data_IF_798490810224
#
_entry.id   IF_798490810224
#
_cell.length_a   1.000
_cell.length_b   1.000
_cell.length_c   1.000
_cell.angle_alpha   90.00
_cell.angle_beta   90.00
_cell.angle_gamma   90.00
#
_symmetry.space_group_name_H-M   'P 1'
#
loop_
_entity.id
_entity.type
_entity.pdbx_description
1 polymer ?
#
# COMPACT_ATOMS: atom_id res chain seq x y z
N UNK A 1 -18.35 16.29 14.47
CA UNK A 1 -19.91 16.26 14.27
C UNK A 1 -21.00 16.46 14.64
N UNK A 2 -22.09 16.70 14.42
CA UNK A 2 -23.03 17.02 15.44
C UNK A 2 -24.00 15.91 15.60
N UNK A 3 -24.19 15.03 16.74
CA UNK A 3 -25.39 14.11 16.60
C UNK A 3 -26.07 13.83 15.56
N UNK A 4 -26.89 14.85 14.93
CA UNK A 4 -27.88 15.52 14.07
C UNK A 4 -26.96 15.22 12.97
N UNK A 5 -26.18 14.91 12.49
CA UNK A 5 -25.04 14.17 11.30
C UNK A 5 -25.16 12.87 11.08
N UNK A 6 -25.02 12.54 12.10
CA UNK A 6 -25.29 10.71 12.35
C UNK A 6 -26.36 10.24 11.55
N UNK A 7 -27.61 10.81 11.37
CA UNK A 7 -28.84 10.49 11.11
C UNK A 7 -29.10 10.41 9.49
N UNK A 8 -27.93 10.25 8.67
CA UNK A 8 -27.38 10.52 6.99
C UNK A 8 -27.43 9.04 6.60
N UNK A 9 -27.07 7.94 7.56
CA UNK A 9 -26.63 6.87 6.92
C UNK A 9 -27.21 5.96 7.18
N UNK A 10 -28.45 5.94 7.16
CA UNK A 10 -29.73 4.63 7.86
C UNK A 10 -29.99 3.84 6.33
N UNK A 11 -29.35 3.69 5.21
CA UNK A 11 -29.40 3.39 3.78
C UNK A 11 -28.45 3.42 3.06
N UNK A 12 -27.20 3.28 3.34
CA UNK A 12 -26.26 3.24 2.31
C UNK A 12 -25.78 1.79 3.16
N UNK A 13 -25.68 0.76 2.30
CA UNK A 13 -25.06 -0.45 2.67
C UNK A 13 -24.09 -1.08 1.95
N UNK A 14 -23.58 -0.64 0.64
CA UNK A 14 -22.69 -1.12 -0.36
C UNK A 14 -21.66 -0.46 -0.27
N UNK A 15 -20.33 -1.35 -0.28
CA UNK A 15 -18.89 -0.67 0.01
C UNK A 15 -18.25 0.25 -0.65
N UNK A 16 -18.46 0.35 -1.83
CA UNK A 16 -18.51 0.96 -3.23
C UNK A 16 -19.19 2.45 -3.11
N UNK A 17 -20.15 2.02 -2.41
CA UNK A 17 -21.18 3.50 -2.49
C UNK A 17 -20.77 4.40 -1.22
N UNK A 18 -20.19 3.94 0.02
CA UNK A 18 -19.34 4.27 0.60
C UNK A 18 -18.47 4.77 0.76
N UNK A 19 -17.69 4.49 -0.21
CA UNK A 19 -16.34 4.71 -0.58
C UNK A 19 -16.40 6.36 -1.54
N UNK A 20 -17.36 6.38 -2.05
CA UNK A 20 -18.25 7.52 -3.17
C UNK A 20 -18.34 8.65 -2.37
N UNK A 21 -19.33 8.09 -1.42
CA UNK A 21 -20.26 9.14 -0.73
C UNK A 21 -19.97 9.00 0.70
N UNK A 22 -19.49 8.63 1.67
CA UNK A 22 -19.55 8.38 2.81
C UNK A 22 -18.52 10.03 3.59
N UNK A 23 -18.33 10.27 4.36
CA UNK A 23 -17.20 11.10 5.13
C UNK A 23 -17.79 12.43 4.66
N UNK A 24 -18.11 13.13 3.33
CA UNK A 24 -18.20 14.05 2.88
C UNK A 24 -19.58 14.20 2.73
N UNK A 25 -20.14 15.47 2.90
CA UNK A 25 -21.45 15.54 2.06
C UNK A 25 -21.46 17.14 1.27
N UNK A 26 -22.01 17.28 0.37
CA UNK A 26 -22.13 18.34 -0.62
C UNK A 26 -21.98 19.65 0.36
N UNK A 27 -21.21 20.58 0.04
CA UNK A 27 -21.11 22.08 0.92
C UNK A 27 -22.48 22.51 1.12
N UNK A 28 -22.60 22.76 2.44
CA UNK A 28 -23.83 23.61 2.46
C UNK A 28 -23.86 24.90 1.64
N UNK A 29 -22.60 25.73 2.01
CA UNK A 29 -22.65 26.74 1.46
C UNK A 29 -22.20 27.22 0.07
N UNK A 30 -21.63 26.06 -0.79
CA UNK A 30 -21.72 26.30 -2.21
C UNK A 30 -21.88 25.43 -3.15
N UNK A 31 -22.35 24.19 -2.53
CA UNK A 31 -23.25 22.95 -3.01
C UNK A 31 -21.72 22.28 -3.60
N UNK A 32 -20.67 22.05 -3.49
CA UNK A 32 -19.16 21.92 -3.88
C UNK A 32 -19.72 20.55 -3.43
N UNK A 33 -19.78 19.13 -4.77
CA UNK A 33 -20.06 17.86 -4.39
C UNK A 33 -18.82 17.12 -4.18
N UNK A 34 -17.37 17.53 -4.15
CA UNK A 34 -16.19 16.81 -3.29
C UNK A 34 -15.85 18.09 -2.58
N UNK A 35 -15.32 17.37 -1.07
CA UNK A 35 -14.21 17.89 -0.14
C UNK A 35 -13.54 18.92 -0.68
N UNK A 36 -13.25 20.69 -0.08
CA UNK A 36 -12.32 21.65 -0.53
C UNK A 36 -11.41 21.60 0.03
N UNK A 37 -10.24 21.51 -0.43
CA UNK A 37 -9.00 21.68 0.00
C UNK A 37 -8.58 22.36 0.68
N UNK A 38 -8.59 22.48 2.32
CA UNK A 38 -8.67 23.69 3.17
C UNK A 38 -7.48 23.79 3.27
N UNK A 39 -6.51 24.91 2.79
CA UNK A 39 -5.14 25.09 2.93
C UNK A 39 -4.88 25.58 4.07
N UNK A 40 -5.56 26.42 4.79
CA UNK A 40 -5.89 27.14 6.18
C UNK A 40 -4.82 26.37 7.33
N UNK A 41 -3.74 27.19 7.91
CA UNK A 41 -3.35 26.25 9.12
C UNK A 41 -4.14 26.74 10.30
N UNK A 42 -5.05 27.54 10.57
CA UNK A 42 -5.61 28.04 11.45
C UNK A 42 -6.84 28.82 11.19
N UNK A 43 -8.02 28.75 12.10
CA UNK A 43 -9.49 29.02 11.55
C UNK A 43 -9.71 30.10 12.72
N UNK A 44 -10.43 31.15 12.31
CA UNK A 44 -10.72 32.17 12.99
C UNK A 44 -12.02 31.71 13.79
N UNK A 45 -12.12 32.50 15.02
CA UNK A 45 -13.14 32.10 16.12
C UNK A 45 -13.91 33.08 16.56
N UNK A 46 -15.67 33.00 16.48
CA UNK A 46 -17.00 33.68 17.30
C UNK A 46 -16.36 34.37 18.48
N UNK A 47 -15.60 34.84 18.73
CA UNK A 47 -15.07 35.06 20.36
C UNK A 47 -14.18 34.47 20.68
N UNK A 48 -13.48 34.70 21.69
CA UNK A 48 -12.60 33.45 22.19
C UNK A 48 -13.44 32.51 22.72
N UNK A 49 -12.83 31.43 22.25
CA UNK A 49 -13.36 29.68 22.65
C UNK A 49 -14.47 29.38 21.64
N UNK A 50 -15.31 30.23 20.77
CA UNK A 50 -16.25 30.37 20.08
C UNK A 50 -15.63 29.35 18.48
N UNK A 51 -15.36 27.68 18.71
CA UNK A 51 -14.70 27.61 17.86
C UNK A 51 -16.12 27.10 16.20
N UNK A 52 -15.52 27.60 14.90
CA UNK A 52 -16.39 27.40 13.77
C UNK A 52 -16.07 26.28 13.58
N UNK A 53 -17.22 24.98 13.38
CA UNK A 53 -17.08 23.67 13.00
C UNK A 53 -16.46 22.73 13.84
N UNK A 54 -16.27 23.49 15.00
CA UNK A 54 -15.10 22.57 16.13
C UNK A 54 -13.26 22.79 15.63
N UNK A 55 -13.27 23.44 14.57
CA UNK A 55 -11.43 23.58 14.21
C UNK A 55 -11.11 24.95 14.82
N UNK A 56 -9.93 25.13 14.86
CA UNK A 56 -8.95 26.06 15.15
C UNK A 56 -8.06 26.17 14.72
N UNK A 57 -6.55 25.04 14.75
CA UNK A 57 -5.57 24.48 14.42
C UNK A 57 -5.56 23.15 13.28
N UNK A 58 -4.49 23.35 12.42
CA UNK A 58 -4.89 22.36 11.10
C UNK A 58 -4.20 21.28 11.63
N UNK A 59 -3.22 21.37 12.63
CA UNK A 59 -2.76 20.18 12.94
C UNK A 59 -3.30 18.90 14.40
N UNK A 60 -4.06 19.93 14.51
CA UNK A 60 -5.22 19.42 15.69
C UNK A 60 -6.69 18.66 14.60
N UNK A 61 -7.04 19.34 13.93
CA UNK A 61 -8.13 19.49 12.75
C UNK A 61 -8.09 19.98 11.98
N UNK A 62 -8.18 19.48 10.94
CA UNK A 62 -8.31 20.22 9.48
C UNK A 62 -9.62 19.47 8.36
N UNK A 63 -10.77 20.14 7.99
CA UNK A 63 -11.46 19.81 7.68
C UNK A 63 -11.59 18.78 5.90
N UNK A 64 -10.65 18.50 5.43
CA UNK A 64 -10.38 18.18 4.16
C UNK A 64 -9.97 16.77 5.21
N UNK A 65 -8.99 16.74 5.87
CA UNK A 65 -8.81 15.72 6.75
C UNK A 65 -9.27 14.86 6.98
N UNK A 66 -10.70 15.64 8.27
CA UNK A 66 -12.14 14.99 8.79
C UNK A 66 -12.82 14.19 8.07
N UNK A 67 -12.86 14.99 6.27
CA UNK A 67 -13.95 14.25 5.34
C UNK A 67 -13.43 12.65 5.16
N UNK A 68 -11.59 12.50 4.65
CA UNK A 68 -10.59 11.71 4.45
C UNK A 68 -10.99 10.24 6.16
N UNK A 69 -11.06 10.58 7.21
CA UNK A 69 -10.50 10.28 8.29
C UNK A 69 -12.51 9.73 8.27
N UNK A 70 -13.67 10.25 8.30
CA UNK A 70 -14.89 9.87 8.38
C UNK A 70 -15.03 9.00 7.07
N UNK A 71 -14.14 9.13 5.96
CA UNK A 71 -14.75 8.04 4.87
C UNK A 71 -13.94 6.64 5.06
N UNK A 72 -12.51 7.28 5.80
CA UNK A 72 -11.78 6.00 6.01
C UNK A 72 -12.55 4.74 7.38
N UNK A 73 -13.18 5.44 7.95
CA UNK A 73 -14.06 4.74 9.07
C UNK A 73 -15.47 4.08 8.73
N UNK A 74 -15.93 4.90 7.50
CA UNK A 74 -16.97 4.10 6.79
C UNK A 74 -16.65 2.67 6.01
N UNK A 75 -15.85 2.79 5.95
CA UNK A 75 -15.37 1.54 4.94
C UNK A 75 -14.56 0.69 5.27
N UNK A 76 -14.49 0.71 6.71
CA UNK A 76 -14.02 -0.35 7.27
C UNK A 76 -14.78 -0.69 8.34
N UNK A 77 -15.97 -0.24 8.35
CA UNK A 77 -17.30 -0.52 9.52
C UNK A 77 -16.60 -0.02 10.77
N UNK A 78 -15.88 1.05 10.84
CA UNK A 78 -15.52 1.69 12.21
C UNK A 78 -16.11 2.74 12.63
N UNK A 79 -15.93 3.59 13.37
CA UNK A 79 -16.54 4.72 14.29
C UNK A 79 -15.45 5.27 14.20
N UNK A 80 -14.70 5.37 14.47
CA UNK A 80 -13.13 6.07 14.51
C UNK A 80 -12.06 6.42 13.44
N UNK A 81 -11.46 7.15 12.67
CA UNK A 81 -10.65 6.93 12.31
C UNK A 81 -9.61 8.18 12.25
N UNK A 82 -8.16 7.79 12.51
CA UNK A 82 -6.82 9.39 12.42
C UNK A 82 -6.35 9.31 10.90
N UNK A 83 -6.05 9.94 10.23
CA UNK A 83 -5.07 10.20 9.35
C UNK A 83 -3.74 10.47 9.18
N UNK A 84 -2.59 9.19 9.20
CA UNK A 84 -1.22 10.47 9.22
C UNK A 84 0.05 10.33 7.81
N UNK A 85 1.02 10.93 8.11
CA UNK A 85 1.56 11.59 6.87
C UNK A 85 2.13 10.53 6.15
N UNK A 86 2.09 8.85 7.12
CA UNK A 86 2.24 7.90 6.18
C UNK A 86 2.15 6.80 7.10
N UNK A 87 2.33 5.42 6.64
CA UNK A 87 1.58 4.35 7.33
C UNK A 87 2.44 4.02 8.32
N UNK A 88 3.80 4.21 8.01
CA UNK A 88 4.57 4.04 9.27
C UNK A 88 4.35 5.32 10.67
N UNK A 89 3.86 6.49 10.27
CA UNK A 89 2.96 7.31 11.37
C UNK A 89 2.37 6.60 11.81
N UNK A 90 1.40 6.09 11.57
CA UNK A 90 -0.01 5.48 11.88
C UNK A 90 0.59 4.07 12.73
N UNK A 91 1.70 2.96 11.98
CA UNK A 91 2.26 2.43 12.64
C UNK A 91 2.82 3.11 14.46
N UNK A 92 3.87 4.26 14.31
CA UNK A 92 4.78 4.80 15.25
C UNK A 92 3.06 5.03 16.64
N UNK A 93 2.31 5.82 16.29
CA UNK A 93 0.70 6.07 16.38
C UNK A 93 -0.02 5.00 17.45
N UNK A 94 0.47 4.14 16.95
CA UNK A 94 -0.71 2.90 17.11
C UNK A 94 0.36 2.56 18.71
N UNK A 95 1.57 1.83 18.18
CA UNK A 95 2.69 1.41 18.99
C UNK A 95 2.42 2.32 20.62
N UNK A 96 3.06 3.77 20.29
CA UNK A 96 3.23 4.56 21.35
C UNK A 96 1.49 4.90 21.86
N UNK A 97 0.70 4.46 21.59
CA UNK A 97 -0.66 4.57 22.23
C UNK A 97 -1.28 3.62 23.19
N UNK A 98 -0.65 2.43 22.70
CA UNK A 98 -1.05 0.85 23.52
C UNK A 98 0.24 0.22 24.22
N UNK A 99 1.63 0.80 23.95
CA UNK A 99 2.68 -0.07 24.68
C UNK A 99 3.60 1.38 25.57
N UNK A 100 3.85 0.81 26.64
CA UNK A 100 4.61 1.57 27.76
C UNK A 100 6.05 0.87 27.93
N UNK A 101 7.14 1.62 28.46
CA UNK A 101 8.04 0.25 28.81
C UNK A 101 8.02 -0.43 29.65
N UNK A 102 8.33 -1.76 29.24
CA UNK A 102 8.28 -3.06 30.43
C UNK A 102 6.75 -3.88 29.57
N UNK A 103 6.47 -3.24 28.52
CA UNK A 103 5.55 -4.06 28.28
C UNK A 103 5.83 -5.03 27.06
N UNK A 104 5.13 -5.91 26.02
CA UNK A 104 5.58 -7.43 25.25
C UNK A 104 4.40 -6.76 23.77
N UNK A 105 5.09 -6.81 22.65
CA UNK A 105 4.18 -7.24 21.12
C UNK A 105 4.81 -8.16 20.41
N UNK A 106 3.75 -8.69 20.33
CA UNK A 106 4.07 -10.18 19.05
C UNK A 106 3.88 -9.63 17.74
N UNK A 107 4.94 -9.85 16.62
CA UNK A 107 4.16 -9.90 15.92
C UNK A 107 4.65 -11.00 14.79
N UNK A 108 4.35 -10.98 13.39
CA UNK A 108 4.44 -11.47 12.31
C UNK A 108 6.02 -12.16 11.96
N UNK A 109 6.42 -13.37 11.77
CA UNK A 109 7.84 -13.59 11.85
C UNK A 109 7.55 -13.50 10.65
N UNK A 110 7.23 -12.93 9.42
CA UNK A 110 7.30 -11.98 8.30
C UNK A 110 6.52 -11.09 7.84
N UNK A 111 6.91 -10.02 8.89
CA UNK A 111 6.02 -8.66 8.89
C UNK A 111 7.14 -7.87 7.99
N UNK A 112 6.23 -6.72 7.40
CA UNK A 112 6.62 -5.70 6.81
C UNK A 112 7.61 -4.80 7.03
N UNK A 113 9.05 -5.27 6.63
CA UNK A 113 10.16 -5.03 6.87
C UNK A 113 10.96 -3.63 7.66
N UNK A 114 9.49 -2.48 7.29
CA UNK A 114 9.76 -1.19 7.95
C UNK A 114 9.05 -1.25 9.31
N UNK A 115 7.99 -1.92 9.36
CA UNK A 115 7.69 -2.64 10.79
C UNK A 115 8.37 -3.02 12.14
N UNK A 116 9.67 -4.32 11.65
CA UNK A 116 9.97 -4.71 12.16
C UNK A 116 11.05 -3.81 13.25
N UNK A 117 12.26 -2.80 11.53
CA UNK A 117 12.55 -1.72 11.90
C UNK A 117 12.18 -0.55 13.00
N UNK A 118 11.33 -0.82 12.92
CA UNK A 118 11.05 0.20 14.07
C UNK A 118 10.65 0.14 15.35
N UNK A 119 10.07 -1.37 15.02
CA UNK A 119 10.28 -1.87 16.61
C UNK A 119 11.39 -2.54 17.46
N UNK A 120 12.53 -3.27 16.46
CA UNK A 120 13.57 -3.60 16.96
C UNK A 120 14.23 -2.57 17.37
N UNK A 121 14.97 -1.31 16.24
CA UNK A 121 15.64 -0.67 16.23
C UNK A 121 15.50 0.97 17.02
N UNK A 122 13.81 1.20 17.34
CA UNK A 122 13.49 2.08 18.19
C UNK A 122 13.15 1.85 19.50
N UNK A 123 11.95 0.96 19.24
CA UNK A 123 11.10 0.58 20.85
C UNK A 123 11.94 -0.29 21.48
N UNK A 124 12.52 -1.09 20.80
CA UNK A 124 13.23 -2.22 22.23
C UNK A 124 14.84 -1.13 22.74
N UNK A 125 14.93 0.11 22.39
CA UNK A 125 15.74 0.99 23.10
C UNK A 125 14.79 1.81 24.22
N UNK A 126 13.52 1.73 24.06
CA UNK A 126 12.45 2.39 24.82
C UNK A 126 11.74 1.30 25.82
N UNK A 127 12.58 0.03 26.11
CA UNK A 127 11.96 -0.96 26.96
C UNK A 127 10.86 -1.88 26.47
N UNK A 128 10.44 -1.87 25.48
CA UNK A 128 9.73 -2.28 25.01
C UNK A 128 10.16 -3.87 23.85
N UNK A 129 9.49 -4.91 24.59
CA UNK A 129 10.06 -6.26 24.19
C UNK A 129 9.31 -6.63 22.86
N UNK A 130 9.67 -7.85 22.38
CA UNK A 130 8.73 -8.16 20.99
C UNK A 130 9.27 -9.70 20.89
N UNK A 131 8.32 -10.63 20.68
CA UNK A 131 8.50 -11.92 20.06
C UNK A 131 7.65 -12.13 18.75
N UNK A 132 8.71 -12.80 17.54
CA UNK A 132 8.19 -12.91 16.17
C UNK A 132 7.49 -14.19 15.84
N UNK A 133 6.16 -14.52 15.54
CA UNK A 133 5.58 -15.65 15.61
C UNK A 133 4.99 -15.87 13.94
N UNK A 134 5.31 -16.96 13.64
CA UNK A 134 4.37 -17.46 12.31
C UNK A 134 2.67 -17.54 13.10
N UNK A 135 2.08 -16.31 12.58
CA UNK A 135 0.36 -16.22 12.93
C UNK A 135 -0.20 -17.15 12.10
N UNK A 136 -0.27 -17.85 10.98
CA UNK A 136 -0.52 -19.13 10.79
C UNK A 136 -1.05 -20.46 11.90
N UNK A 137 0.35 -20.47 12.66
CA UNK A 137 0.09 -20.88 13.91
C UNK A 137 -0.16 -20.67 15.12
N UNK A 138 -1.91 -20.78 15.60
CA UNK A 138 -2.25 -20.19 16.75
C UNK A 138 -1.72 -20.87 18.43
N UNK A 139 -1.01 -22.41 18.36
CA UNK A 139 -0.31 -22.67 19.34
C UNK A 139 0.77 -22.27 19.83
N UNK A 140 1.73 -21.84 19.04
CA UNK A 140 2.83 -21.08 18.68
C UNK A 140 2.58 -19.61 19.47
N UNK A 141 1.40 -18.89 18.43
CA UNK A 141 1.28 -17.41 19.16
C UNK A 141 0.76 -17.89 20.75
N UNK A 142 -0.37 -18.79 21.07
CA UNK A 142 -0.83 -18.68 22.82
C UNK A 142 0.79 -19.08 23.55
N UNK A 143 1.55 -19.78 22.97
CA UNK A 143 2.70 -19.85 23.79
C UNK A 143 3.76 -18.54 23.58
N UNK A 144 3.62 -17.52 23.16
CA UNK A 144 4.38 -16.32 23.25
C UNK A 144 3.46 -15.15 23.97
N UNK A 145 2.14 -15.52 24.20
CA UNK A 145 1.50 -14.67 25.17
C UNK A 145 2.09 -14.79 26.28
N UNK A 146 2.78 -13.96 26.88
CA UNK A 146 3.10 -13.18 28.28
C UNK A 146 2.14 -12.53 29.17
N UNK A 147 2.00 -12.38 30.51
CA UNK A 147 1.34 -11.35 31.33
C UNK A 147 1.86 -9.86 30.88
N UNK A 148 2.74 -9.57 30.26
CA UNK A 148 3.07 -8.47 29.97
C UNK A 148 3.11 -8.27 28.21
N UNK A 149 2.46 -9.12 27.40
CA UNK A 149 1.48 -8.64 26.16
C UNK A 149 0.69 -8.20 26.40
N UNK A 150 0.99 -6.63 25.79
CA UNK A 150 -0.17 -5.49 25.51
C UNK A 150 -1.15 -5.60 24.02
N UNK A 151 -0.04 -6.13 23.01
CA UNK A 151 -0.46 -5.90 21.52
C UNK A 151 -0.03 -7.22 20.97
N UNK A 152 -1.12 -7.53 20.08
CA UNK A 152 -0.41 -8.70 18.90
C UNK A 152 -1.13 -8.26 17.82
N UNK A 153 0.28 -7.57 16.81
CA UNK A 153 0.28 -7.21 15.60
C UNK A 153 0.14 -7.92 14.47
N UNK A 154 -0.77 -8.05 13.56
CA UNK A 154 -1.08 -8.82 12.78
C UNK A 154 -1.16 -8.34 11.28
N UNK A 155 -0.29 -8.69 10.55
CA UNK A 155 -0.59 -8.53 9.06
C UNK A 155 -0.97 -9.60 7.81
N UNK A 156 -2.21 -9.67 7.37
CA UNK A 156 -2.61 -10.66 6.56
C UNK A 156 -3.44 -9.99 5.00
N UNK A 157 -2.95 -10.36 4.06
CA UNK A 157 -1.91 -11.46 3.69
C UNK A 157 -0.34 -11.00 4.27
N UNK A 158 0.70 -11.38 4.27
CA UNK A 158 1.84 -10.62 4.50
C UNK A 158 2.77 -10.38 3.61
N UNK A 159 3.23 -9.71 3.77
CA UNK A 159 4.24 -9.01 2.85
C UNK A 159 5.66 -9.53 3.10
N UNK A 160 6.67 -10.05 2.38
CA UNK A 160 5.91 -10.77 0.63
C UNK A 160 5.86 -11.85 0.37
N UNK A 161 5.59 -12.63 1.80
CA UNK A 161 5.09 -14.14 1.73
C UNK A 161 4.23 -14.60 1.46
N UNK A 162 2.92 -13.59 1.71
CA UNK A 162 1.20 -13.43 1.37
C UNK A 162 0.74 -14.59 1.97
N UNK A 163 1.64 -14.92 3.89
CA UNK A 163 1.47 -15.55 4.53
C UNK A 163 -0.20 -15.29 5.15
N UNK A 164 -1.41 -16.33 5.38
CA UNK A 164 -2.41 -15.48 6.03
C UNK A 164 -3.02 -16.58 7.35
N UNK A 165 -3.58 -15.35 8.27
CA UNK A 165 -3.53 -15.24 9.32
C UNK A 165 -4.80 -15.04 9.75
N UNK A 166 -5.39 -16.46 10.89
CA UNK A 166 -6.93 -16.21 11.05
C UNK A 166 -7.50 -14.84 12.13
N UNK A 167 -7.95 -13.64 11.13
CA UNK A 167 -8.19 -12.67 12.23
C UNK A 167 -9.16 -13.26 13.23
N UNK A 168 -10.26 -13.50 13.21
CA UNK A 168 -11.31 -14.17 14.32
C UNK A 168 -10.68 -14.81 15.28
N UNK A 169 -9.83 -15.78 15.67
CA UNK A 169 -8.81 -16.76 16.16
C UNK A 169 -7.82 -16.09 16.86
N UNK A 170 -7.81 -15.23 15.99
CA UNK A 170 -6.32 -13.98 16.94
C UNK A 170 -7.01 -13.48 17.86
N UNK A 171 -7.99 -12.71 17.44
CA UNK A 171 -8.95 -11.64 17.90
C UNK A 171 -9.55 -12.21 19.61
N UNK A 172 -10.19 -13.19 19.65
CA UNK A 172 -10.36 -14.33 20.60
C UNK A 172 -8.82 -14.70 21.66
N UNK A 173 -7.84 -14.94 21.10
CA UNK A 173 -7.03 -15.09 21.80
C UNK A 173 -6.92 -13.41 22.48
N UNK A 174 -6.35 -12.42 21.72
CA UNK A 174 -6.03 -11.14 22.34
C UNK A 174 -7.29 -11.08 23.41
N UNK A 175 -8.41 -11.65 23.31
CA UNK A 175 -9.41 -10.89 24.09
C UNK A 175 -9.31 -11.81 25.47
N UNK A 176 -8.84 -13.38 25.55
CA UNK A 176 -8.77 -14.15 26.59
C UNK A 176 -7.71 -13.51 26.89
N UNK A 177 -7.01 -12.89 27.10
CA UNK A 177 -5.10 -12.62 27.40
C UNK A 177 -5.32 -10.67 27.67
N UNK A 178 -6.54 -10.03 27.50
CA UNK A 178 -6.51 -8.53 27.91
C UNK A 178 -5.24 -7.89 27.04
N UNK A 179 -4.74 -8.64 25.72
CA UNK A 179 -3.98 -7.92 24.84
C UNK A 179 -5.17 -7.41 23.41
N UNK A 180 -4.26 -6.03 22.75
CA UNK A 180 -5.56 -5.89 21.98
C UNK A 180 -4.34 -6.61 20.56
N UNK A 181 -5.83 -5.98 19.42
CA UNK A 181 -5.67 -6.37 18.40
C UNK A 181 -5.31 -5.69 17.50
N UNK A 182 -4.23 -5.51 16.33
CA UNK A 182 -4.34 -4.76 15.48
C UNK A 182 -3.88 -5.35 14.37
N UNK A 183 -4.63 -5.31 12.98
CA UNK A 183 -4.84 -5.61 11.64
C UNK A 183 -3.76 -4.40 10.79
N UNK A 184 -2.64 -4.66 10.42
CA UNK A 184 -2.17 -4.45 9.06
C UNK A 184 -2.82 -4.81 7.77
N UNK A 185 -3.92 -4.34 7.61
CA UNK A 185 -5.16 -4.32 6.01
C UNK A 185 -4.49 -4.18 5.07
N UNK A 186 -3.57 -2.87 4.85
CA UNK A 186 -2.82 -2.31 3.88
C UNK A 186 -3.01 -3.47 2.65
N UNK A 187 -2.53 -4.91 2.29
CA UNK A 187 -2.65 -5.92 1.13
C UNK A 187 -3.82 -5.82 1.05
N UNK A 188 -5.03 -6.08 1.86
CA UNK A 188 -6.28 -6.51 1.18
C UNK A 188 -6.97 -5.33 0.97
N UNK A 189 -7.12 -4.17 1.93
CA UNK A 189 -7.42 -2.78 2.00
C UNK A 189 -9.37 -3.25 1.86
N UNK A 190 -9.90 -2.13 2.70
CA UNK A 190 -11.11 -2.51 2.67
C UNK A 190 -12.16 -3.36 2.03
N UNK A 191 -11.41 -3.07 0.51
CA UNK A 191 -12.43 -3.65 -0.08
C UNK A 191 -12.77 -5.22 -0.24
N UNK A 192 -11.69 -5.73 0.68
CA UNK A 192 -11.21 -7.21 0.32
C UNK A 192 -11.53 -7.51 1.76
N UNK A 193 -10.63 -6.97 2.71
CA UNK A 193 -11.09 -7.55 4.08
C UNK A 193 -11.73 -6.15 5.13
N UNK A 194 -12.20 -6.73 6.40
CA UNK A 194 -12.88 -5.98 7.36
C UNK A 194 -12.16 -6.41 8.76
N UNK A 195 -11.37 -6.42 9.06
CA UNK A 195 -10.70 -7.18 10.51
C UNK A 195 -11.55 -6.50 11.86
N UNK A 196 -12.39 -5.61 11.96
CA UNK A 196 -13.10 -5.14 13.00
C UNK A 196 -14.07 -5.53 12.76
N UNK A 197 -14.77 -6.25 11.93
CA UNK A 197 -15.76 -7.07 11.40
C UNK A 197 -15.34 -8.68 12.27
N UNK A 198 -14.15 -8.93 12.61
CA UNK A 198 -13.60 -9.88 12.86
C UNK A 198 -13.13 -10.27 14.04
N UNK A 199 -13.06 -8.83 14.64
CA UNK A 199 -13.04 -8.78 16.15
C UNK A 199 -11.71 -8.43 16.68
N UNK A 200 -11.07 -7.39 15.72
CA UNK A 200 -9.82 -6.57 15.57
C UNK A 200 -10.18 -5.37 16.90
N UNK A 201 -9.34 -4.88 17.73
CA UNK A 201 -9.33 -3.72 17.96
C UNK A 201 -9.17 -2.60 17.14
N UNK A 202 -8.12 -2.43 15.78
CA UNK A 202 -7.32 -1.44 15.26
C UNK A 202 -7.21 -1.79 14.21
N UNK A 203 -7.28 -1.57 12.75
CA UNK A 203 -7.06 -1.39 11.68
C UNK A 203 -6.12 -0.64 10.95
N UNK A 204 -4.90 -0.88 10.54
CA UNK A 204 -4.28 -0.04 10.12
C UNK A 204 -4.16 -0.06 8.83
N UNK A 205 -4.00 1.21 8.20
CA UNK A 205 -3.54 0.86 6.75
C UNK A 205 -2.28 1.86 5.98
N UNK A 206 -1.43 1.78 5.75
CA UNK A 206 -0.96 2.73 4.66
C UNK A 206 -1.66 2.83 3.52
N UNK A 207 -1.96 4.19 3.41
CA UNK A 207 -2.68 4.77 2.13
C UNK A 207 -2.19 5.22 1.01
N UNK A 208 -0.30 5.00 1.49
CA UNK A 208 -0.02 5.22 -0.02
C UNK A 208 -0.45 3.97 -0.78
N UNK A 209 -0.58 2.71 -0.58
CA UNK A 209 -1.07 1.30 -1.59
C UNK A 209 -2.22 1.41 -2.23
N UNK A 210 -3.08 0.74 -2.42
CA UNK A 210 -4.18 0.85 -2.95
C UNK A 210 -5.45 1.44 -2.18
N UNK A 211 -5.46 1.98 -0.93
CA UNK A 211 -5.88 2.85 -0.89
C UNK A 211 -6.08 4.58 -1.82
N UNK A 212 -5.10 4.69 -2.11
CA UNK A 212 -4.77 6.12 -2.48
C UNK A 212 -4.72 5.68 -4.32
N UNK A 213 -3.84 4.62 -4.54
CA UNK A 213 -4.07 3.80 -5.74
C UNK A 213 -3.41 4.01 -7.29
N UNK A 214 -2.24 5.38 -7.02
CA UNK A 214 -1.77 6.11 -7.98
C UNK A 214 -0.42 6.71 -7.96
N UNK A 215 0.44 5.92 -6.83
CA UNK A 215 1.71 5.93 -6.15
C UNK A 215 1.80 7.33 -6.25
N UNK A 216 1.06 8.15 -6.14
CA UNK A 216 1.63 9.85 -6.14
C UNK A 216 1.19 10.45 -4.62
N UNK A 217 0.92 9.68 -3.93
CA UNK A 217 0.80 10.05 -2.20
C UNK A 217 1.02 9.14 -1.30
N UNK A 218 2.00 9.74 -0.08
CA UNK A 218 2.16 8.95 1.14
C UNK A 218 1.62 9.25 2.41
N UNK A 219 0.98 8.57 2.61
CA UNK A 219 -0.13 8.34 3.99
C UNK A 219 -0.53 7.02 5.09
N UNK A 220 -1.10 6.89 6.26
CA UNK A 220 -1.41 6.00 6.88
C UNK A 220 -2.78 6.32 7.30
N UNK A 221 -3.25 5.10 8.00
CA UNK A 221 -5.03 5.30 8.86
C UNK A 221 -4.56 4.13 10.19
N UNK A 222 -5.00 4.88 11.07
CA UNK A 222 -5.70 3.79 12.20
C UNK A 222 -7.20 3.95 12.47
N UNK A 223 -8.07 2.74 12.15
CA UNK A 223 -9.23 2.70 12.43
C UNK A 223 -9.69 1.60 13.60
N UNK A 224 -10.85 2.25 14.72
CA UNK A 224 -11.15 1.78 15.95
C UNK A 224 -12.68 1.35 15.96
N UNK A 225 -13.40 0.82 16.65
CA UNK A 225 -14.85 1.19 17.73
C UNK A 225 -14.58 1.66 18.71
N UNK A 226 -13.12 1.40 19.73
CA UNK A 226 -12.88 1.97 21.06
C UNK A 226 -12.29 3.74 21.04
N UNK A 227 -13.05 3.90 21.94
CA UNK A 227 -13.37 5.49 22.15
C UNK A 227 -12.08 5.96 23.04
N UNK A 228 -11.43 5.07 23.55
CA UNK A 228 -10.57 4.94 24.53
C UNK A 228 -9.37 5.21 23.34
N UNK A 229 -8.58 4.21 22.43
CA UNK A 229 -8.27 4.14 21.70
C UNK A 229 -8.20 5.30 20.60
N UNK A 230 -9.21 5.61 20.05
CA UNK A 230 -9.32 6.99 19.18
C UNK A 230 -9.09 8.47 20.23
N UNK A 231 -9.05 8.45 21.07
CA UNK A 231 -9.12 9.37 22.13
C UNK A 231 -7.26 9.44 22.02
N UNK A 232 -6.64 8.42 22.63
CA UNK A 232 -5.54 7.92 22.47
C UNK A 232 -4.15 8.45 21.11
N UNK A 233 -4.77 7.99 20.19
CA UNK A 233 -4.96 8.49 19.01
C UNK A 233 -4.60 9.77 18.53
N UNK A 234 -5.84 10.18 18.94
CA UNK A 234 -5.65 12.21 18.75
C UNK A 234 -5.19 12.30 19.14
N UNK A 235 -4.66 12.57 20.53
CA UNK A 235 -4.05 12.66 21.44
C UNK A 235 -2.23 13.01 20.75
N UNK A 236 -2.25 11.88 20.90
CA UNK A 236 -0.95 11.80 19.72
C UNK A 236 -0.60 11.91 18.32
N UNK A 237 -1.49 12.05 17.89
CA UNK A 237 -1.45 12.43 15.91
C UNK A 237 -1.66 14.45 16.20
N UNK A 238 -1.85 14.76 17.20
CA UNK A 238 -1.74 16.25 17.71
C UNK A 238 -0.42 16.72 18.34
N UNK A 239 0.12 15.87 19.21
CA UNK A 239 1.15 16.03 20.09
C UNK A 239 2.56 15.55 19.16
N UNK A 240 2.71 14.74 18.53
CA UNK A 240 3.68 14.20 17.92
C UNK A 240 3.61 15.00 16.42
N UNK A 241 2.34 15.65 15.63
CA UNK A 241 2.32 16.33 14.47
C UNK A 241 2.37 15.25 13.50
N UNK A 242 2.63 14.13 13.59
CA UNK A 242 2.76 13.46 11.94
C UNK A 242 1.42 13.75 11.10
N UNK A 243 0.81 14.41 11.16
CA UNK A 243 -0.57 14.31 10.39
C UNK A 243 -0.31 14.68 8.94
N UNK A 244 -1.20 14.11 7.71
CA UNK A 244 -1.11 14.18 6.68
C UNK A 244 -1.24 16.30 5.72
N UNK A 245 -0.78 16.39 4.71
CA UNK A 245 -1.22 17.70 4.45
C UNK A 245 -2.59 17.57 3.54
N UNK A 246 -3.39 19.07 3.33
CA UNK A 246 -4.88 18.60 3.11
C UNK A 246 -4.74 18.31 1.63
N UNK A 247 -3.67 18.36 0.78
CA UNK A 247 -3.93 18.12 -0.88
C UNK A 247 -3.60 16.47 -0.56
N UNK A 248 -3.04 16.00 0.71
CA UNK A 248 -2.64 14.57 0.31
C UNK A 248 -3.97 13.77 0.71
N UNK A 249 -4.38 14.09 1.74
CA UNK A 249 -5.73 13.59 2.21
C UNK A 249 -6.48 13.52 1.02
N UNK A 250 -6.48 14.98 0.23
CA UNK A 250 -7.69 15.25 -0.92
C UNK A 250 -7.46 13.70 -1.97
N UNK A 251 -5.99 13.83 -2.03
CA UNK A 251 -5.49 12.63 -3.27
C UNK A 251 -6.04 11.63 -2.95
N UNK A 252 -5.57 11.21 -1.40
CA UNK A 252 -6.47 9.52 -0.94
C UNK A 252 -7.29 9.57 -0.68
N UNK A 253 -8.61 10.94 -0.58
CA UNK A 253 -10.01 10.30 -0.96
C UNK A 253 -10.35 10.24 -2.61
N UNK A 254 -9.95 10.84 -3.11
CA UNK A 254 -10.16 10.68 -4.88
C UNK A 254 -9.75 9.65 -5.09
N UNK A 255 -8.91 8.74 -4.45
CA UNK A 255 -8.28 7.42 -4.94
C UNK A 255 -9.03 6.30 -4.31
N UNK A 256 -9.64 6.39 -3.05
CA UNK A 256 -10.16 5.48 -2.31
C UNK A 256 -12.03 5.55 -3.21
N UNK A 257 -12.15 6.34 -4.19
CA UNK A 257 -13.55 6.67 -4.98
C UNK A 257 -13.17 5.27 -6.02
N UNK A 258 -12.33 4.91 -6.35
CA UNK A 258 -12.13 4.01 -7.11
C UNK A 258 -11.46 2.58 -6.35
N UNK A 259 -11.62 2.29 -5.13
CA UNK A 259 -10.65 1.23 -4.92
C UNK A 259 -11.33 0.37 -5.29
N UNK A 260 -13.12 -0.28 -5.36
CA UNK A 260 -13.64 -1.32 -4.79
C UNK A 260 -13.33 -2.10 -6.36
N UNK A 261 -13.38 -0.97 -7.52
CA UNK A 261 -13.19 -1.24 -8.87
C UNK A 261 -12.02 -1.88 -9.08
N UNK A 262 -11.23 -0.83 -9.02
CA UNK A 262 -9.32 -1.55 -8.85
C UNK A 262 -8.93 -2.85 -8.42
N UNK A 263 -9.83 -2.76 -6.92
CA UNK A 263 -9.34 -3.93 -6.48
C UNK A 263 -9.82 -5.14 -7.00
N UNK A 264 -11.15 -5.45 -8.01
CA UNK A 264 -11.53 -6.08 -8.52
C UNK A 264 -10.97 -6.27 -9.69
N UNK A 265 -10.65 -5.70 -10.31
CA UNK A 265 -9.36 -6.10 -11.48
C UNK A 265 -7.91 -6.17 -11.64
N UNK A 266 -7.48 -6.01 -10.21
CA UNK A 266 -6.17 -6.28 -9.78
C UNK A 266 -6.35 -7.67 -9.12
N UNK A 267 -7.26 -8.01 -8.95
CA UNK A 267 -7.65 -9.94 -8.01
C UNK A 267 -8.20 -10.20 -9.21
N UNK A 268 -8.33 -10.09 -10.76
CA UNK A 268 -8.68 -10.79 -11.39
C UNK A 268 -7.31 -11.02 -12.48
N UNK A 269 -6.55 -9.98 -12.61
CA UNK A 269 -5.37 -10.07 -12.97
C UNK A 269 -4.71 -11.00 -12.45
N UNK A 270 -3.98 -10.95 -11.19
CA UNK A 270 -3.64 -11.43 -10.06
C UNK A 270 -3.86 -12.92 -10.58
N UNK A 271 -4.58 -13.11 -10.35
CA UNK A 271 -5.43 -14.70 -10.26
C UNK A 271 -4.72 -15.22 -11.70
N UNK A 272 -4.76 -14.31 -13.17
CA UNK A 272 -4.72 -14.88 -13.94
C UNK A 272 -3.05 -14.91 -14.51
N UNK A 273 -2.06 -14.35 -13.61
CA UNK A 273 -0.75 -14.15 -13.29
C UNK A 273 -0.37 -15.81 -12.34
N UNK A 274 -1.17 -15.45 -11.54
CA UNK A 274 -0.49 -16.76 -10.67
C UNK A 274 -0.47 -18.37 -11.17
N UNK A 275 -2.00 -18.55 -12.24
CA UNK A 275 -1.99 -19.48 -12.58
C UNK A 275 -1.21 -19.86 -13.77
N UNK A 276 -0.89 -18.51 -14.71
CA UNK A 276 0.11 -18.87 -15.56
C UNK A 276 1.79 -18.93 -15.01
N UNK A 277 1.92 -18.46 -13.98
CA UNK A 277 3.44 -18.79 -13.29
C UNK A 277 3.38 -20.15 -12.88
N UNK A 278 2.56 -20.56 -12.07
CA UNK A 278 2.30 -21.74 -11.78
C UNK A 278 2.74 -23.00 -12.52
N UNK A 279 2.34 -23.00 -13.88
CA UNK A 279 2.75 -23.76 -14.63
C UNK A 279 3.88 -23.44 -15.40
N UNK A 280 5.14 -22.29 -14.79
CA UNK A 280 6.29 -22.30 -15.67
C UNK A 280 7.43 -23.32 -15.04
N UNK A 281 8.25 -23.67 -15.88
CA UNK A 281 9.31 -24.46 -14.97
C UNK A 281 10.32 -23.76 -14.78
N UNK A 282 10.72 -22.54 -15.02
CA UNK A 282 11.50 -21.12 -14.04
C UNK A 282 10.97 -21.57 -12.53
N UNK A 283 9.86 -21.33 -12.84
CA UNK A 283 9.37 -21.09 -11.08
C UNK A 283 9.21 -22.47 -10.32
N UNK A 284 9.59 -22.50 -8.61
CA UNK A 284 9.69 -23.35 -8.42
C UNK A 284 8.30 -23.61 -7.23
N UNK A 285 7.76 -21.68 -6.94
CA UNK A 285 6.76 -22.36 -6.12
C UNK A 285 6.08 -20.76 -6.71
N UNK A 286 4.29 -20.38 -6.47
CA UNK A 286 3.73 -19.60 -6.30
C UNK A 286 3.17 -19.31 -5.36
N UNK A 287 3.35 -18.31 -4.69
CA UNK A 287 2.77 -17.90 -3.59
C UNK A 287 1.25 -16.78 -3.79
N UNK A 288 0.05 -16.96 -3.69
CA UNK A 288 -1.02 -16.29 -4.01
C UNK A 288 -2.10 -17.23 -3.37
N UNK A 289 -3.27 -16.01 -2.55
CA UNK A 289 -4.02 -17.03 -1.78
C UNK A 289 -5.18 -17.54 -2.44
N UNK A 290 -5.38 -16.92 -3.51
CA UNK A 290 -6.33 -17.83 -4.32
C UNK A 290 -5.78 -19.04 -5.07
N UNK A 291 -4.90 -19.50 -5.05
CA UNK A 291 -4.46 -20.90 -5.23
C UNK A 291 -5.20 -21.75 -4.14
N UNK A 292 -5.48 -22.84 -4.45
CA UNK A 292 -5.94 -24.31 -3.37
C UNK A 292 -4.86 -24.56 -2.63
N UNK A 293 -3.82 -25.11 -3.16
CA UNK A 293 -3.01 -25.44 -2.88
C UNK A 293 -1.77 -24.90 -1.34
N UNK A 294 -2.34 -22.80 -1.73
CA UNK A 294 -1.85 -22.17 -1.31
C UNK A 294 -1.90 -21.73 0.46
N UNK A 295 -1.08 -22.18 1.16
CA UNK A 295 -0.95 -22.74 2.60
C UNK A 295 -2.57 -21.43 3.24
N UNK A 296 -3.55 -21.65 3.82
CA UNK A 296 -4.44 -20.70 4.54
C UNK A 296 -4.97 -20.18 3.45
N UNK A 297 -5.54 -21.00 2.44
CA UNK A 297 -6.23 -20.37 1.06
C UNK A 297 -7.97 -20.51 1.93
N UNK A 298 -8.14 -21.73 2.78
CA UNK A 298 -9.53 -21.66 3.13
C UNK A 298 -10.00 -20.35 4.18
N UNK A 299 -8.88 -20.30 5.04
CA UNK A 299 -9.18 -18.87 5.85
C UNK A 299 -8.80 -17.89 5.01
N UNK A 300 -8.35 -17.31 3.94
CA UNK A 300 -8.05 -16.53 2.78
C UNK A 300 -9.82 -16.61 2.37
N UNK A 301 -10.44 -17.43 2.08
CA UNK A 301 -11.59 -17.38 1.48
C UNK A 301 -12.61 -16.96 2.25
N UNK A 302 -12.67 -17.51 3.52
CA UNK A 302 -13.61 -17.40 5.00
C UNK A 302 -13.98 -15.98 5.28
N UNK A 303 -12.36 -14.93 5.27
CA UNK A 303 -12.39 -14.01 5.87
C UNK A 303 -11.99 -12.58 4.74
N UNK A 304 -11.64 -13.26 3.37
CA UNK A 304 -12.00 -12.30 2.31
C UNK A 304 -12.58 -12.18 1.50
N UNK A 305 -13.35 -11.26 0.85
CA UNK A 305 -13.84 -10.96 -0.76
C UNK A 305 -13.04 -11.46 -1.95
N UNK A 306 -11.88 -11.52 -2.01
CA UNK A 306 -11.11 -11.92 -2.80
C UNK A 306 -9.60 -11.81 -2.85
N UNK A 307 -8.57 -12.55 -3.43
CA UNK A 307 -7.34 -12.53 -2.95
C UNK A 307 -5.98 -11.68 -2.94
N UNK A 308 -6.59 -10.39 -3.42
CA UNK A 308 -5.83 -9.26 -4.08
C UNK A 308 -4.76 -9.31 -5.14
N UNK A 309 -4.07 -7.88 -5.13
CA UNK A 309 -3.71 -7.68 -6.08
C UNK A 309 -2.31 -8.20 -6.80
N UNK A 310 -1.08 -9.11 -5.34
CA UNK A 310 -0.18 -9.37 -4.46
C UNK A 310 0.14 -10.63 -5.30
N UNK A 311 1.13 -11.48 -6.06
CA UNK A 311 1.59 -12.39 -6.27
C UNK A 311 3.38 -12.53 -5.85
N UNK A 312 3.63 -13.37 -5.51
CA UNK A 312 4.80 -13.93 -5.22
C UNK A 312 5.40 -15.18 -6.13
N UNK A 313 6.20 -15.31 -5.97
CA UNK A 313 7.16 -16.11 -7.12
C UNK A 313 8.70 -16.78 -6.51
N UNK A 314 9.09 -17.79 -6.48
CA UNK A 314 10.29 -18.16 -6.15
C UNK A 314 10.79 -19.01 -7.46
N UNK A 315 11.92 -18.79 -7.78
CA UNK A 315 12.84 -19.09 -9.05
C UNK A 315 13.39 -20.24 -8.92
N UNK A 316 13.46 -21.45 -9.88
CA UNK A 316 14.37 -22.25 -9.93
C UNK A 316 15.88 -22.21 -10.10
N UNK A 317 16.25 -21.12 -10.18
CA UNK A 317 17.52 -20.41 -10.73
C UNK A 317 18.03 -19.95 -9.80
N UNK A 318 17.62 -19.79 -8.85
CA UNK A 318 17.83 -18.87 -7.90
C UNK A 318 18.14 -17.44 -7.16
N UNK A 319 18.63 -16.76 -6.52
CA UNK A 319 19.17 -14.88 -6.79
C UNK A 319 18.97 -14.72 -8.55
N UNK A 320 19.79 -15.30 -9.10
CA UNK A 320 20.36 -14.51 -10.44
C UNK A 320 18.96 -14.48 -11.10
N UNK A 321 18.31 -15.68 -11.16
CA UNK A 321 17.22 -16.03 -12.04
C UNK A 321 15.81 -15.10 -11.50
N UNK A 322 16.03 -14.23 -10.01
CA UNK A 322 15.14 -13.46 -10.01
C UNK A 322 15.54 -12.50 -10.49
N UNK A 323 16.62 -11.73 -10.11
CA UNK A 323 17.27 -10.53 -10.31
C UNK A 323 17.43 -10.33 -11.98
N UNK A 324 17.18 -11.31 -13.07
CA UNK A 324 17.28 -11.81 -14.63
C UNK A 324 15.27 -11.36 -14.86
N UNK A 325 14.42 -11.91 -14.06
CA UNK A 325 12.97 -11.63 -14.28
C UNK A 325 13.01 -10.22 -13.63
N UNK A 326 13.20 -9.76 -12.73
CA UNK A 326 13.15 -8.28 -12.76
C UNK A 326 13.98 -7.31 -13.23
N UNK A 327 14.38 -7.65 -13.77
CA UNK A 327 15.77 -6.52 -14.91
C UNK A 327 14.67 -6.89 -16.31
N UNK A 328 14.02 -7.93 -17.19
CA UNK A 328 13.69 -7.82 -18.58
C UNK A 328 11.85 -8.07 -18.69
N UNK A 329 11.41 -7.05 -17.60
CA UNK A 329 9.84 -7.22 -18.02
C UNK A 329 9.95 -5.55 -18.47
N UNK A 330 8.37 -5.67 -19.39
CA UNK A 330 8.14 -4.24 -20.17
C UNK A 330 7.41 -3.12 -19.76
N UNK A 331 6.11 -4.07 -18.62
CA UNK A 331 4.85 -3.52 -18.85
C UNK A 331 5.30 -3.29 -16.68
N UNK A 332 6.00 -4.04 -16.38
CA UNK A 332 5.84 -4.51 -14.88
C UNK A 332 7.43 -3.38 -14.76
N UNK A 333 6.96 -2.62 -13.92
CA UNK A 333 8.22 -1.53 -13.55
C UNK A 333 9.19 -2.02 -12.15
N UNK A 334 10.52 -1.66 -12.53
CA UNK A 334 11.24 -2.46 -11.13
C UNK A 334 11.09 -1.29 -10.16
N UNK A 335 10.03 -1.46 -8.96
CA UNK A 335 10.30 -0.56 -7.73
C UNK A 335 10.21 -0.87 -6.69
N UNK A 336 10.43 -0.25 -5.50
CA UNK A 336 9.66 -0.42 -4.24
C UNK A 336 8.32 0.03 -4.21
N UNK A 337 7.36 0.04 -3.46
CA UNK A 337 6.19 0.00 -3.15
C UNK A 337 5.20 -1.28 -4.19
N UNK A 338 3.29 -0.89 -4.07
CA UNK A 338 2.86 -1.83 -4.33
C UNK A 338 0.93 -1.12 -4.43
N UNK A 339 -0.02 -1.66 -5.14
CA UNK A 339 -0.72 -1.30 -4.74
C UNK A 339 -1.34 -0.16 -6.01
N UNK A 340 -0.49 0.27 -6.60
CA UNK A 340 -1.16 1.28 -7.65
C UNK A 340 -1.69 0.97 -9.30
N UNK A 341 -1.72 1.54 -9.96
CA UNK A 341 -2.73 0.82 -11.00
C UNK A 341 -1.74 0.56 -12.33
N UNK A 342 -0.55 0.69 -12.09
CA UNK A 342 0.79 0.24 -12.59
C UNK A 342 1.55 -0.86 -11.83
N UNK A 343 1.79 -2.18 -13.00
CA UNK A 343 2.23 -3.41 -12.25
C UNK A 343 3.70 -2.83 -11.78
N UNK A 344 3.98 -3.19 -10.78
CA UNK A 344 5.40 -2.98 -10.13
C UNK A 344 6.09 -4.72 -9.76
N UNK A 345 7.57 -4.75 -10.17
CA UNK A 345 7.80 -6.00 -9.79
C UNK A 345 9.41 -5.57 -8.82
N UNK A 346 9.57 -6.18 -7.74
CA UNK A 346 10.84 -6.31 -7.13
C UNK A 346 11.42 -7.73 -6.34
N UNK A 347 12.70 -7.58 -6.01
CA UNK A 347 13.50 -8.32 -5.19
C UNK A 347 13.73 -8.33 -4.01
N UNK A 348 12.18 -8.74 -2.97
CA UNK A 348 12.45 -7.74 -1.85
C UNK A 348 13.38 -8.08 -0.60
N UNK A 349 14.16 -9.32 -0.69
CA UNK A 349 15.64 -9.57 -0.35
C UNK A 349 16.80 -8.49 -0.33
N UNK A 350 16.93 -7.62 -1.96
CA UNK A 350 17.95 -6.85 -1.88
C UNK A 350 17.24 -5.05 -1.76
N UNK A 351 15.63 -5.01 -1.36
CA UNK A 351 15.24 -3.72 -1.34
C UNK A 351 14.23 -3.73 -0.38
N UNK A 352 13.20 -4.01 -0.42
CA UNK A 352 11.94 -4.10 0.59
C UNK A 352 12.56 -4.36 2.15
N UNK A 353 13.34 -5.71 2.08
CA UNK A 353 13.53 -6.56 3.02
C UNK A 353 15.30 -6.66 3.40
N UNK A 354 15.44 -5.89 3.05
CA UNK A 354 17.26 -5.43 3.03
C UNK A 354 17.67 -5.41 4.85
N UNK A 355 16.84 -4.18 4.97
CA UNK A 355 16.89 -4.77 6.83
C UNK A 355 16.94 -5.77 7.74
N UNK A 356 15.91 -6.70 6.87
CA UNK A 356 15.69 -7.90 7.92
C UNK A 356 16.72 -8.99 7.82
N UNK A 357 17.69 -8.97 6.45
CA UNK A 357 18.91 -10.04 6.42
C UNK A 357 19.31 -10.15 7.75
N UNK A 358 19.90 -11.63 7.95
CA UNK A 358 20.25 -11.96 9.52
C UNK A 358 19.17 -12.38 10.36
N UNK A 359 17.98 -11.95 10.21
CA UNK A 359 16.88 -11.76 11.23
C UNK A 359 16.27 -13.14 10.87
N UNK A 360 15.45 -13.55 11.91
CA UNK A 360 13.97 -14.09 11.76
C UNK A 360 13.17 -14.00 10.58
N UNK A 361 13.09 -13.28 10.42
CA UNK A 361 11.93 -12.68 8.82
C UNK A 361 12.85 -12.46 7.77
N UNK A 362 14.20 -12.97 7.36
CA UNK A 362 14.70 -12.92 6.17
C UNK A 362 13.88 -13.62 5.02
N UNK A 363 13.91 -12.67 4.19
CA UNK A 363 13.20 -13.45 2.86
C UNK A 363 14.25 -14.22 2.10
N UNK A 364 13.61 -15.52 1.44
CA UNK A 364 14.30 -16.16 0.49
C UNK A 364 15.13 -14.77 -0.65
N UNK A 365 15.50 -15.47 -1.16
CA UNK A 365 17.04 -14.48 -2.12
C UNK A 365 16.72 -14.97 -3.48
N UNK A 366 16.14 -15.89 -3.22
CA UNK A 366 15.06 -16.60 -4.91
C UNK A 366 13.71 -15.57 -5.21
N UNK A 367 13.20 -14.85 -4.29
CA UNK A 367 11.88 -14.38 -3.99
C UNK A 367 12.12 -13.22 -4.84
N UNK A 368 10.63 -13.08 -5.91
CA UNK A 368 10.19 -12.21 -6.65
C UNK A 368 8.77 -11.48 -6.12
N UNK A 369 8.40 -10.25 -6.15
CA UNK A 369 7.23 -9.72 -5.83
C UNK A 369 6.72 -9.17 -7.13
N UNK A 370 5.16 -9.31 -7.24
CA UNK A 370 4.70 -8.41 -7.97
C UNK A 370 3.88 -7.78 -7.34
N UNK A 371 3.07 -6.60 -8.26
CA UNK A 371 2.63 -5.78 -7.14
C UNK A 371 1.50 -5.67 -8.98
N UNK A 372 0.61 -6.61 -9.13
CA UNK A 372 0.18 -6.52 -10.44
C UNK A 372 -1.21 -5.36 -10.70
N UNK A 373 -0.83 -4.46 -11.76
CA UNK A 373 -1.88 -3.36 -11.71
C UNK A 373 -3.07 -3.74 -12.65
N UNK A 374 -4.08 -3.13 -13.00
CA UNK A 374 -4.94 -3.02 -13.94
C UNK A 374 -4.30 -2.86 -15.69
N UNK A 375 -4.01 -3.12 -16.08
CA UNK A 375 -3.59 -3.15 -17.16
C UNK A 375 -4.24 -4.59 -18.32
N UNK A 376 -3.88 -4.26 -19.70
CA UNK A 376 -4.61 -5.14 -20.24
C UNK A 376 -4.15 -6.65 -19.27
N UNK A 377 -4.56 -7.63 -19.13
CA UNK A 377 -4.15 -9.20 -18.65
C UNK A 377 -2.89 -9.94 -19.58
N UNK A 378 -3.34 -9.41 -21.03
CA UNK A 378 -3.04 -10.14 -21.93
C UNK A 378 -1.39 -9.40 -22.22
N UNK A 379 -1.22 -7.98 -21.79
CA UNK A 379 -0.06 -7.68 -21.95
C UNK A 379 0.93 -7.75 -20.39
N UNK A 380 0.38 -7.88 -19.48
CA UNK A 380 1.27 -8.86 -18.65
C UNK A 380 1.30 -9.82 -18.18
N UNK A 381 0.94 -10.86 -18.99
CA UNK A 381 1.01 -12.02 -19.51
C UNK A 381 2.36 -12.71 -20.62
N UNK A 382 2.56 -11.66 -21.08
CA UNK A 382 3.56 -11.75 -22.63
C UNK A 382 5.39 -11.23 -21.30
N UNK A 383 5.05 -11.49 -19.84
CA UNK A 383 6.16 -11.62 -19.00
C UNK A 383 7.12 -12.66 -19.54
N UNK A 384 6.61 -14.09 -20.33
CA UNK A 384 7.47 -15.21 -19.92
C UNK A 384 8.26 -14.54 -21.46
N UNK A 385 7.42 -14.08 -23.03
CA UNK A 385 7.96 -14.25 -24.21
C UNK A 385 9.25 -13.77 -23.83
N UNK A 386 9.85 -13.31 -23.68
CA UNK A 386 11.29 -12.60 -23.38
C UNK A 386 12.60 -13.41 -22.83
N UNK A 387 12.02 -14.66 -21.99
CA UNK A 387 12.97 -15.41 -21.09
C UNK A 387 13.57 -16.37 -22.48
N UNK A 388 12.92 -16.67 -23.09
CA UNK A 388 12.87 -17.74 -24.19
C UNK A 388 14.04 -17.30 -25.10
N UNK A 389 14.05 -15.60 -25.68
CA UNK A 389 14.87 -14.96 -26.72
C UNK A 389 16.08 -14.72 -25.93
N UNK A 390 16.92 -15.00 -24.80
CA UNK A 390 17.96 -14.72 -24.34
C UNK A 390 18.59 -16.08 -24.65
N UNK A 391 18.17 -16.62 -24.33
CA UNK A 391 18.84 -18.19 -25.11
C UNK A 391 19.57 -18.77 -26.38
N UNK A 392 19.15 -17.67 -27.93
CA UNK A 392 19.45 -17.73 -28.91
C UNK A 392 20.12 -17.22 -29.32
N UNK A 393 21.50 -16.21 -28.71
CA UNK A 393 22.01 -15.48 -29.18
C UNK A 393 23.45 -15.85 -29.16
N UNK A 394 24.04 -17.18 -28.63
CA UNK A 394 25.05 -17.38 -28.51
C UNK A 394 25.87 -18.84 -29.20
N UNK A 395 24.77 -18.58 -30.48
CA UNK A 395 25.59 -20.21 -31.40
C UNK A 395 25.62 -19.39 -32.75
N UNK A 396 26.43 -18.44 -33.87
CA UNK A 396 27.32 -18.30 -34.80
C UNK A 396 28.37 -17.91 -34.78
N UNK A 397 29.32 -18.24 -34.40
CA UNK A 397 30.58 -17.51 -34.32
C UNK A 397 31.43 -18.20 -34.88
N UNK A 398 31.19 -18.79 -36.36
CA UNK A 398 31.99 -19.28 -37.14
C UNK A 398 32.62 -19.07 -38.81
N UNK A 399 33.33 -18.10 -38.67
CA UNK A 399 34.30 -18.08 -40.04
C UNK A 399 33.98 -18.33 -41.03
N UNK A 400 33.98 -17.13 -42.31
CA UNK A 400 34.32 -17.18 -43.76
C UNK A 400 34.87 -16.11 -44.02
N UNK A 401 35.98 -16.20 -44.32
CA UNK A 401 36.51 -14.67 -45.05
C UNK A 401 35.92 -14.30 -46.54
N UNK A 402 35.81 -13.12 -46.84
CA UNK A 402 36.87 -13.26 -48.52
C UNK A 402 35.75 -12.99 -49.89
N UNK A 403 35.47 -11.87 -50.54
CA UNK A 403 35.09 -11.91 -51.55
C UNK A 403 34.97 -10.14 -52.26
N UNK A 404 35.24 -9.55 -52.82
CA UNK A 404 35.21 -8.29 -53.58
C UNK A 404 33.85 -7.91 -54.54
N UNK A 405 33.90 -6.42 -54.44
CA UNK A 405 33.17 -5.64 -56.09
C UNK A 405 31.64 -5.92 -56.22
N UNK A 406 30.95 -5.04 -57.12
CA UNK A 406 31.66 -3.33 -57.52
C UNK A 406 29.86 -3.32 -58.01
N UNK A 407 29.61 -1.98 -58.50
CA UNK A 407 28.35 -1.41 -59.38
C UNK A 407 27.46 -1.37 -58.79
N UNK A 408 26.25 -0.04 -59.04
CA UNK A 408 26.59 0.90 -59.44
C UNK A 408 25.04 1.88 -60.14
N UNK A 409 24.80 2.76 -59.90
CA UNK A 409 24.09 3.98 -60.34
C UNK A 409 22.81 3.44 -60.93
N UNK A 410 21.52 4.02 -60.47
CA UNK A 410 20.86 5.14 -61.11
C UNK A 410 20.06 5.54 -60.18
N UNK A 411 19.62 6.80 -60.01
CA UNK A 411 18.80 8.30 -60.92
C UNK A 411 17.75 8.03 -61.53
N UNK A 412 16.82 8.57 -61.55
CA UNK A 412 16.13 10.24 -61.43
C UNK A 412 15.09 10.15 -61.00
N UNK A 413 14.23 11.52 -60.32
CA UNK A 413 12.85 12.26 -60.76
C UNK A 413 12.36 12.90 -59.84
N UNK A 414 13.00 13.81 -59.30
CA UNK A 414 13.05 15.18 -59.88
C UNK A 414 11.28 15.75 -59.83
N UNK A 415 10.92 16.71 -58.96
CA UNK A 415 10.04 18.18 -58.93
C UNK A 415 10.17 18.69 -57.82
N UNK A 416 11.04 19.67 -57.49
CA UNK A 416 10.88 21.18 -57.77
C UNK A 416 10.27 22.10 -56.65
N UNK A 417 11.23 22.44 -56.12
CA UNK A 417 11.53 24.50 -56.16
C UNK A 417 10.34 25.24 -55.71
N UNK A 418 10.15 26.12 -54.54
CA UNK A 418 10.71 27.19 -54.93
C UNK A 418 11.21 27.83 -53.32
N UNK A 419 11.73 28.31 -52.85
CA UNK A 419 12.27 30.02 -51.97
C UNK A 419 11.16 30.68 -51.09
N UNK A 420 11.95 31.22 -50.20
CA UNK A 420 12.74 31.30 -49.64
C UNK A 420 12.24 32.51 -48.75
N UNK A 421 13.25 32.72 -47.34
CA UNK A 421 13.84 33.28 -46.25
C UNK A 421 12.79 35.07 -45.70
N UNK A 422 12.73 34.56 -44.28
CA UNK A 422 13.87 34.99 -43.81
C UNK A 422 13.13 36.43 -42.29
N UNK A 423 13.45 35.84 -41.10
CA UNK A 423 13.96 36.62 -39.81
C UNK A 423 12.13 36.70 -38.93
N UNK A 424 12.31 36.31 -37.80
CA UNK A 424 13.26 37.18 -36.64
C UNK A 424 13.29 36.09 -35.57
N UNK A 425 13.73 36.14 -34.83
CA UNK A 425 14.40 35.66 -32.94
C UNK A 425 13.69 36.27 -32.73
N UNK A 426 13.44 36.37 -31.20
CA UNK A 426 12.80 36.80 -30.30
C UNK A 426 13.38 36.12 -29.00
N UNK A 427 14.49 36.58 -28.38
CA UNK A 427 15.36 36.53 -27.00
C UNK A 427 14.62 37.41 -26.51
N UNK A 428 13.90 36.64 -25.29
CA UNK A 428 13.97 37.64 -23.73
C UNK A 428 15.04 37.78 -22.79
N UNK A 429 15.38 38.52 -22.70
CA UNK A 429 16.31 39.16 -22.13
C UNK A 429 16.31 38.91 -20.01
N UNK A 430 16.58 38.07 -19.59
CA UNK A 430 16.66 38.48 -17.79
C UNK A 430 17.64 39.56 -17.55
N UNK A 431 16.40 40.49 -16.45
CA UNK A 431 17.27 41.71 -15.78
C UNK A 431 17.91 41.13 -14.40
N UNK A 432 18.95 41.42 -13.70
CA UNK A 432 19.26 40.80 -12.68
C UNK A 432 18.69 42.12 -11.48
N UNK A 433 18.64 41.54 -10.40
CA UNK A 433 18.10 42.20 -8.59
C UNK A 433 18.93 43.44 -8.96
N UNK A 434 18.96 44.51 -7.97
CA UNK A 434 19.34 45.57 -7.52
C UNK A 434 18.81 45.21 -6.52
N UNK A 435 20.46 45.40 -5.03
CA UNK A 435 19.75 45.88 -4.01
C UNK A 435 19.10 47.45 -3.39
N UNK A 436 18.35 47.05 -2.62
CA UNK A 436 17.85 48.33 -1.50
C UNK A 436 17.18 47.68 -0.50
#
# INVERSE_FOLDING_TARGET
MSASDRKGHHGISGLATKAIHAGYRPDPATGAVNAPIYTSSTFAQDGVGGLRGGFEYARTGNPTRAALEASLAAVEEGTFARAFSSGMAATDCALRAVLRPGDHVIIPNDAYGGTFRLIDKVFTRWGIEYTPVPLSDLDALRAAITPRTRLIWVETPTNPLLSIADIARIAQLGADSSAKVLVDNTFASPALQQPLTLGADVVLHSTTKYIGGHSDVVGGALITNDEELAEAFAFLQNGAGAVPGPFDAYLTMRGLKTLVLRMQRHSENAYAIAEFLAGQPSVSAVLYPGLPDHPGHHVAARQMRGFGGMVSVRMRGGRRAAEELCANTQVFILAESLGGVESLIEHPSAMTHASTAGSQLEVPDDLVRLSVGIEDVDDLLALSALSARSGLSARSGLSARSGLSGLERAKRGTTQEWYGSALTSVTCTVLPLGTV
#
